data_IF_558621402036
#
_entry.id   IF_558621402036
#
_cell.length_a   1.000
_cell.length_b   1.000
_cell.length_c   1.000
_cell.angle_alpha   90.00
_cell.angle_beta   90.00
_cell.angle_gamma   90.00
#
_symmetry.space_group_name_H-M   'P 1'
#
loop_
_entity.id
_entity.type
_entity.pdbx_description
1 polymer ?
#
# COMPACT_ATOMS: atom_id res chain seq x y z
N UNK A 1 3.53 22.40 15.40
CA UNK A 1 3.34 20.69 15.15
C UNK A 1 4.64 20.25 15.59
N UNK A 2 3.76 18.67 16.25
CA UNK A 2 5.01 17.67 16.65
C UNK A 2 4.83 17.34 15.04
N UNK A 3 6.30 17.15 15.11
CA UNK A 3 6.36 15.85 13.79
C UNK A 3 6.53 15.10 13.93
N UNK A 4 5.87 14.22 13.14
CA UNK A 4 5.53 12.60 12.93
C UNK A 4 7.20 12.02 13.46
N UNK A 5 7.12 11.31 14.64
CA UNK A 5 8.60 10.56 14.97
C UNK A 5 9.04 9.52 14.55
N UNK A 6 10.11 9.62 14.10
CA UNK A 6 11.10 8.78 13.49
C UNK A 6 11.78 7.29 14.20
N UNK A 7 11.44 6.15 13.54
CA UNK A 7 11.99 5.01 14.78
C UNK A 7 13.03 4.29 13.65
N UNK A 8 14.32 4.08 14.41
CA UNK A 8 15.25 3.43 13.39
C UNK A 8 15.53 2.33 14.33
N UNK A 9 15.20 1.61 13.08
CA UNK A 9 14.42 -0.25 12.97
C UNK A 9 15.95 -1.44 13.19
N UNK A 10 17.17 -0.71 12.63
CA UNK A 10 18.46 -1.37 12.37
C UNK A 10 18.64 -1.56 13.61
N UNK A 11 18.71 -1.30 14.84
CA UNK A 11 19.51 -1.38 16.19
C UNK A 11 18.09 -0.88 17.01
N UNK A 12 16.88 -1.36 17.64
CA UNK A 12 16.19 -0.79 18.41
C UNK A 12 16.76 -0.78 19.79
N UNK A 13 16.26 0.61 20.85
CA UNK A 13 16.96 0.85 21.95
C UNK A 13 15.52 0.85 22.44
N UNK A 14 16.20 0.94 24.31
CA UNK A 14 14.40 1.63 24.96
C UNK A 14 13.94 2.52 24.83
N UNK A 15 14.71 3.65 24.14
CA UNK A 15 14.67 5.04 24.05
C UNK A 15 13.64 4.60 22.51
N UNK A 16 14.06 4.39 21.31
CA UNK A 16 13.16 3.74 20.63
C UNK A 16 11.83 3.10 20.64
N UNK A 17 11.53 2.40 21.53
CA UNK A 17 10.39 1.87 22.33
C UNK A 17 9.13 3.08 22.76
N UNK A 18 9.72 3.61 23.86
CA UNK A 18 9.12 4.81 23.88
C UNK A 18 8.37 5.77 23.24
N UNK A 19 9.38 6.27 22.29
CA UNK A 19 9.20 6.98 20.98
C UNK A 19 8.24 6.12 20.23
N UNK A 20 8.48 4.72 20.26
CA UNK A 20 7.03 4.32 19.03
C UNK A 20 5.80 4.40 20.02
N UNK A 21 5.76 3.73 21.69
CA UNK A 21 4.45 4.02 22.12
C UNK A 21 3.76 5.11 22.23
N UNK A 22 4.64 6.27 22.40
CA UNK A 22 4.19 7.87 21.97
C UNK A 22 3.54 8.06 20.89
N UNK A 23 3.96 7.51 19.85
CA UNK A 23 3.84 8.03 18.27
C UNK A 23 2.53 7.18 18.32
N UNK A 24 2.52 5.88 18.59
CA UNK A 24 0.96 5.27 18.35
C UNK A 24 -0.23 5.54 19.35
N UNK A 25 -0.12 6.03 20.29
CA UNK A 25 -1.21 7.09 21.29
C UNK A 25 -1.30 7.89 20.56
N UNK A 26 -0.34 9.10 20.20
CA UNK A 26 -0.74 10.84 19.90
C UNK A 26 -1.13 10.59 18.73
N UNK A 27 -0.26 10.11 18.03
CA UNK A 27 -0.23 10.24 16.28
C UNK A 27 -1.09 8.78 15.72
N UNK A 28 -1.11 8.09 15.62
CA UNK A 28 -1.19 7.13 15.00
C UNK A 28 -0.22 6.46 13.48
N UNK A 29 0.67 7.29 13.59
CA UNK A 29 1.65 7.30 12.44
C UNK A 29 3.02 7.67 12.74
N UNK A 30 3.96 7.07 12.35
CA UNK A 30 5.52 6.87 12.80
C UNK A 30 5.89 6.70 11.45
N UNK A 31 7.21 7.65 10.99
CA UNK A 31 8.22 7.10 10.13
C UNK A 31 8.82 5.65 10.61
N UNK A 32 9.54 4.95 9.42
CA UNK A 32 10.37 3.90 9.93
C UNK A 32 12.04 4.27 8.95
N UNK A 33 12.93 4.07 9.64
CA UNK A 33 14.30 3.97 9.27
C UNK A 33 15.13 2.84 9.35
N UNK A 34 16.41 3.14 8.95
CA UNK A 34 17.06 2.07 8.75
C UNK A 34 16.58 0.17 8.39
N UNK A 35 15.39 0.15 7.31
CA UNK A 35 14.80 -1.07 7.09
C UNK A 35 15.80 -1.73 6.10
N UNK A 36 17.11 -0.74 5.08
CA UNK A 36 17.44 -1.00 4.01
C UNK A 36 16.52 -1.72 2.90
N UNK A 37 16.13 -1.21 2.66
CA UNK A 37 15.07 -1.25 1.39
C UNK A 37 15.31 -0.09 0.32
N UNK A 38 16.10 0.52 0.16
CA UNK A 38 15.79 1.50 -0.11
C UNK A 38 16.54 1.35 -2.37
N UNK A 39 16.67 0.80 -2.35
CA UNK A 39 17.17 -0.29 -4.06
C UNK A 39 15.95 -0.39 -4.20
N UNK A 40 15.51 -1.55 -3.57
CA UNK A 40 14.09 -2.19 -4.20
C UNK A 40 12.77 -1.11 -4.33
N UNK A 41 13.14 -0.15 -3.35
CA UNK A 41 11.53 1.46 -3.25
C UNK A 41 12.06 1.80 -4.27
N UNK A 42 13.43 2.16 -4.84
CA UNK A 42 13.90 2.72 -6.24
C UNK A 42 12.85 1.78 -7.18
N UNK A 43 13.71 0.90 -7.36
CA UNK A 43 13.01 -0.16 -8.66
C UNK A 43 11.68 -0.04 -8.38
N UNK A 44 10.86 -0.24 -7.00
CA UNK A 44 9.35 -0.51 -6.96
C UNK A 44 8.87 0.79 -7.71
N UNK A 45 9.02 1.87 -7.30
CA UNK A 45 8.35 3.89 -7.78
C UNK A 45 8.87 2.91 -9.44
N UNK A 46 10.41 2.90 -9.93
CA UNK A 46 10.26 3.05 -11.48
C UNK A 46 9.14 2.36 -12.07
N UNK A 47 9.02 1.20 -11.65
CA UNK A 47 8.27 0.28 -12.33
C UNK A 47 6.86 0.32 -12.35
N UNK A 48 6.45 1.04 -11.29
CA UNK A 48 5.12 1.96 -10.80
C UNK A 48 4.51 2.97 -11.96
N UNK A 49 5.90 3.77 -12.22
CA UNK A 49 5.60 5.15 -13.37
C UNK A 49 4.99 4.44 -14.54
N UNK A 50 6.09 3.24 -14.57
CA UNK A 50 6.20 2.93 -16.49
C UNK A 50 4.71 1.88 -16.33
N UNK A 51 4.15 1.56 -15.59
CA UNK A 51 2.82 0.87 -15.45
C UNK A 51 1.75 2.33 -15.55
N UNK A 52 1.96 2.94 -14.56
CA UNK A 52 0.64 3.94 -15.01
C UNK A 52 0.73 5.03 -16.03
N UNK A 53 2.64 5.24 -16.58
CA UNK A 53 2.08 6.22 -17.74
C UNK A 53 2.23 5.19 -19.17
N UNK A 54 1.99 3.69 -18.93
CA UNK A 54 1.83 2.45 -20.16
C UNK A 54 0.45 2.69 -21.14
N UNK A 55 0.24 2.65 -22.18
CA UNK A 55 -0.85 2.40 -22.95
C UNK A 55 -2.63 2.25 -22.17
N UNK A 56 -3.04 2.74 -22.32
CA UNK A 56 -4.76 2.78 -21.31
C UNK A 56 -4.81 0.55 -21.73
N UNK A 57 -4.97 0.29 -22.48
CA UNK A 57 -4.96 -1.04 -23.26
C UNK A 57 -4.33 -2.13 -21.97
N UNK A 58 -2.89 -1.52 -21.72
CA UNK A 58 -2.56 -2.70 -21.04
C UNK A 58 -3.04 -2.32 -19.69
N UNK A 59 -3.48 -1.23 -18.89
CA UNK A 59 -4.31 -1.07 -17.80
C UNK A 59 -5.47 -1.88 -17.60
N UNK A 60 -6.62 -1.93 -18.67
CA UNK A 60 -7.62 -2.27 -18.86
C UNK A 60 -7.54 -3.76 -19.19
N UNK A 61 -7.02 -4.21 -19.25
CA UNK A 61 -6.70 -5.71 -19.78
C UNK A 61 -6.95 -6.29 -18.45
N UNK A 62 -6.49 -5.89 -17.59
CA UNK A 62 -6.70 -6.47 -16.58
C UNK A 62 -7.57 -5.56 -15.19
N UNK A 63 -8.06 -4.56 -15.96
CA UNK A 63 -9.11 -4.34 -14.71
C UNK A 63 -9.88 -5.37 -13.87
N UNK A 64 -10.42 -4.60 -12.81
CA UNK A 64 -11.40 -5.91 -12.07
C UNK A 64 -12.43 -5.61 -12.47
N UNK A 65 -13.42 -6.64 -11.98
CA UNK A 65 -14.74 -7.19 -12.06
C UNK A 65 -15.34 -7.82 -11.24
N UNK A 66 -16.80 -7.82 -11.09
CA UNK A 66 -17.51 -7.83 -9.58
C UNK A 66 -16.75 -9.29 -9.12
N UNK A 67 -16.33 -10.57 -9.87
CA UNK A 67 -15.70 -11.96 -9.49
C UNK A 67 -14.30 -11.73 -8.92
N UNK A 68 -13.34 -10.67 -9.53
CA UNK A 68 -11.74 -10.51 -9.35
C UNK A 68 -11.78 -8.57 -8.89
N UNK A 69 -11.31 -8.70 -7.49
CA UNK A 69 -11.14 -7.17 -7.18
C UNK A 69 -9.63 -6.97 -7.26
N UNK A 70 -9.08 -7.45 -7.96
CA UNK A 70 -7.92 -7.48 -7.72
C UNK A 70 -7.34 -7.22 -9.74
N UNK A 71 -6.50 -6.17 -9.91
CA UNK A 71 -5.83 -5.38 -10.61
C UNK A 71 -6.01 -3.94 -10.71
N UNK A 72 -6.17 -3.47 -12.19
CA UNK A 72 -6.69 -2.03 -12.57
C UNK A 72 -7.54 -1.43 -12.02
N UNK A 73 -8.14 -0.57 -11.88
CA UNK A 73 -9.01 0.13 -11.82
C UNK A 73 -8.88 2.22 -11.79
N UNK A 74 -10.34 2.78 -12.04
CA UNK A 74 -9.82 4.03 -12.33
C UNK A 74 -11.46 4.65 -11.94
N UNK A 75 -12.28 3.95 -11.38
CA UNK A 75 -13.48 4.48 -11.15
C UNK A 75 -14.24 3.99 -9.55
N UNK A 76 -12.93 3.79 -8.32
CA UNK A 76 -13.46 3.90 -7.72
C UNK A 76 -14.36 5.15 -6.77
N UNK A 77 -15.17 4.38 -5.77
CA UNK A 77 -16.03 5.37 -5.25
C UNK A 77 -16.11 5.19 -3.67
N UNK A 78 -15.67 6.71 -3.32
CA UNK A 78 -15.63 7.17 -1.85
C UNK A 78 -16.86 7.80 -1.52
N UNK A 79 -17.58 7.74 -0.84
CA UNK A 79 -18.87 8.24 -0.19
C UNK A 79 -19.63 8.60 -1.46
N UNK A 80 -20.06 7.60 -2.27
CA UNK A 80 -20.51 7.66 -3.63
C UNK A 80 -20.03 8.34 -4.70
N UNK A 81 -19.04 9.33 -4.21
CA UNK A 81 -18.31 10.11 -5.52
C UNK A 81 -17.60 9.67 -6.23
N UNK A 82 -16.90 9.82 -7.63
CA UNK A 82 -15.69 8.74 -7.60
C UNK A 82 -14.25 9.73 -7.50
N UNK A 83 -13.20 8.70 -6.85
CA UNK A 83 -12.21 9.59 -6.29
C UNK A 83 -11.28 9.64 -7.73
N UNK A 84 -10.44 10.74 -7.56
CA UNK A 84 -9.70 11.28 -8.41
C UNK A 84 -8.53 10.42 -8.10
N UNK A 85 -8.31 9.24 -8.78
CA UNK A 85 -7.48 8.67 -8.89
C UNK A 85 -7.15 6.90 -9.96
N UNK A 86 -6.24 6.67 -10.36
CA UNK A 86 -6.19 5.17 -10.62
C UNK A 86 -5.16 4.17 -9.87
N UNK A 87 -5.64 2.90 -9.32
CA UNK A 87 -4.93 2.13 -8.78
C UNK A 87 -4.81 0.66 -9.42
N UNK A 88 -4.04 -0.03 -9.02
CA UNK A 88 -3.40 -1.48 -8.98
C UNK A 88 -3.43 -1.99 -8.01
N UNK A 89 -4.42 -3.02 -7.83
CA UNK A 89 -4.09 -4.38 -6.55
C UNK A 89 -3.62 -5.14 -6.66
N UNK A 90 -2.71 -5.85 -6.03
CA UNK A 90 -1.98 -7.34 -5.92
C UNK A 90 -2.48 -8.16 -4.32
N UNK A 91 -2.07 -9.39 -4.28
CA UNK A 91 -2.31 -10.20 -3.10
C UNK A 91 -1.07 -10.69 -3.30
N UNK A 92 -0.89 -11.94 -2.25
CA UNK A 92 0.44 -12.32 -2.16
C UNK A 92 0.78 -13.32 -3.61
N UNK A 93 1.68 -12.64 -3.96
CA UNK A 93 2.23 -14.02 -5.27
C UNK A 93 3.10 -14.69 -5.14
N UNK A 94 3.36 -14.96 -4.07
CA UNK A 94 4.52 -16.11 -3.17
C UNK A 94 3.56 -17.92 -3.17
N UNK A 95 2.47 -17.22 -2.69
CA UNK A 95 1.37 -18.41 -2.86
C UNK A 95 0.80 -18.73 -3.98
N UNK A 96 1.11 -19.66 -4.77
CA UNK A 96 0.03 -20.00 -6.26
C UNK A 96 -1.70 -20.15 -6.13
N UNK A 97 -2.29 -19.96 -5.14
CA UNK A 97 -3.08 -20.53 -4.93
C UNK A 97 -3.82 -18.62 -5.13
N UNK A 98 -3.05 -17.76 -4.35
CA UNK A 98 -3.55 -16.90 -4.00
C UNK A 98 -2.83 -15.59 -5.51
N UNK A 99 -2.02 -15.87 -5.82
CA UNK A 99 -1.33 -15.44 -6.84
C UNK A 99 -2.33 -15.76 -8.00
N UNK A 100 -3.07 -16.98 -8.64
CA UNK A 100 -4.09 -17.12 -9.55
C UNK A 100 -5.22 -15.81 -9.35
N UNK A 101 -5.17 -15.12 -8.33
CA UNK A 101 -6.53 -13.98 -8.14
C UNK A 101 -5.30 -12.59 -9.26
N UNK A 102 -4.14 -12.88 -8.66
CA UNK A 102 -3.42 -11.45 -9.29
C UNK A 102 -3.72 -11.22 -10.76
N UNK A 103 -3.90 -10.13 -11.27
CA UNK A 103 -4.01 -9.74 -12.72
C UNK A 103 -3.01 -9.14 -12.63
N UNK A 104 -2.14 -10.00 -13.47
CA UNK A 104 -0.37 -8.69 -13.76
C UNK A 104 -1.01 -8.18 -15.49
N UNK A 105 -0.33 -7.24 -15.11
CA UNK A 105 0.17 -6.63 -16.96
C UNK A 105 0.75 -7.58 -17.62
N UNK A 106 0.39 -7.44 -19.24
CA UNK A 106 1.15 -8.07 -20.12
C UNK A 106 1.97 -7.15 -20.59
N UNK A 107 3.25 -7.08 -21.29
CA UNK A 107 4.00 -6.36 -21.27
C UNK A 107 5.08 -5.62 -20.90
N UNK A 108 5.23 -5.78 -19.82
CA UNK A 108 5.58 -4.76 -18.48
C UNK A 108 7.03 -5.75 -17.89
N UNK A 109 8.22 -5.89 -18.05
CA UNK A 109 9.10 -7.17 -18.12
C UNK A 109 9.61 -6.24 -16.80
N UNK A 110 9.83 -7.29 -15.65
CA UNK A 110 10.52 -6.70 -14.52
C UNK A 110 9.35 -6.35 -13.39
N UNK A 111 8.12 -5.98 -14.22
CA UNK A 111 6.53 -5.89 -13.07
C UNK A 111 6.88 -6.33 -11.88
N UNK A 112 6.11 -7.67 -12.65
CA UNK A 112 5.73 -8.65 -11.55
C UNK A 112 7.01 -9.14 -10.23
N UNK A 113 7.57 -9.62 -11.19
CA UNK A 113 9.09 -10.06 -10.38
C UNK A 113 9.33 -8.88 -9.06
N UNK A 114 9.31 -7.81 -9.36
CA UNK A 114 9.93 -6.38 -8.56
C UNK A 114 8.51 -6.29 -7.85
N UNK A 115 7.36 -6.23 -7.85
CA UNK A 115 5.92 -6.14 -7.26
C UNK A 115 6.35 -7.63 -6.00
N UNK A 116 6.47 -8.58 -6.42
CA UNK A 116 6.33 -9.74 -5.61
C UNK A 116 7.80 -9.67 -4.25
N UNK A 117 9.10 -9.51 -5.03
CA UNK A 117 10.10 -8.91 -4.26
C UNK A 117 9.99 -7.63 -3.07
N UNK A 118 9.00 -6.93 -3.62
CA UNK A 118 7.95 -5.84 -2.96
C UNK A 118 7.56 -6.62 -1.58
N UNK A 119 6.46 -7.42 -1.86
CA UNK A 119 5.61 -8.00 -1.05
C UNK A 119 6.41 -8.94 -0.32
N UNK A 120 7.36 -9.52 -0.62
CA UNK A 120 7.84 -10.11 0.80
C UNK A 120 8.94 -9.58 1.66
N UNK A 121 9.72 -8.58 1.13
CA UNK A 121 10.88 -7.62 1.96
C UNK A 121 9.83 -6.55 2.99
N UNK A 122 8.32 -6.36 2.49
CA UNK A 122 7.16 -5.07 3.19
C UNK A 122 6.21 -6.08 3.94
N UNK A 123 6.44 -7.50 3.64
CA UNK A 123 5.51 -8.29 4.84
C UNK A 123 6.60 -8.97 5.96
N UNK A 124 7.66 -9.07 5.24
CA UNK A 124 9.26 -9.63 6.88
C UNK A 124 9.12 -7.99 7.51
N UNK A 125 9.57 -6.85 6.76
CA UNK A 125 9.17 -5.37 7.42
C UNK A 125 7.85 -5.25 8.41
N UNK A 126 6.49 -5.76 8.09
CA UNK A 126 5.71 -5.00 8.99
C UNK A 126 5.76 -6.46 9.85
N UNK A 127 6.32 -7.48 9.83
CA UNK A 127 6.36 -8.32 10.83
C UNK A 127 7.37 -7.87 11.81
N UNK A 128 8.07 -7.18 11.42
CA UNK A 128 9.95 -6.98 12.43
C UNK A 128 8.80 -5.89 13.07
N UNK A 129 8.06 -4.89 12.49
CA UNK A 129 7.62 -3.62 12.97
C UNK A 129 6.56 -3.99 13.95
N UNK A 130 5.56 -4.62 13.64
CA UNK A 130 4.65 -5.17 14.09
C UNK A 130 5.07 -6.07 15.84
N UNK A 131 6.29 -6.70 15.81
CA UNK A 131 7.20 -7.69 17.00
C UNK A 131 7.45 -6.22 17.66
N UNK A 132 8.24 -5.11 17.61
CA UNK A 132 8.33 -3.37 17.96
C UNK A 132 7.52 -3.13 18.83
N UNK A 133 6.21 -2.95 18.26
CA UNK A 133 4.73 -2.59 18.52
C UNK A 133 4.37 -3.58 19.86
N UNK A 134 4.46 -4.51 19.50
CA UNK A 134 4.16 -5.48 21.01
C UNK A 134 5.05 -5.50 21.68
N UNK A 135 6.36 -4.92 21.77
CA UNK A 135 7.45 -5.22 22.41
C UNK A 135 6.87 -3.50 23.57
N UNK A 136 6.67 -2.58 23.10
CA UNK A 136 6.31 -1.27 23.39
C UNK A 136 4.96 -1.50 24.20
N UNK A 137 4.17 -2.22 23.74
CA UNK A 137 2.81 -2.26 24.56
C UNK A 137 3.25 -3.21 25.87
N UNK A 138 4.26 -4.10 26.27
CA UNK A 138 4.56 -4.96 27.00
C UNK A 138 3.84 -6.22 26.85
N UNK A 139 3.35 -6.78 25.47
CA UNK A 139 2.53 -7.84 25.46
C UNK A 139 3.49 -9.29 26.12
N UNK A 140 3.14 -9.92 26.84
CA UNK A 140 3.42 -11.71 27.33
C UNK A 140 3.34 -11.83 26.16
N UNK A 141 4.19 -13.08 25.71
CA UNK A 141 4.49 -14.56 24.86
C UNK A 141 3.05 -14.46 24.47
N UNK A 142 2.35 -15.15 25.34
CA UNK A 142 1.25 -15.76 24.89
C UNK A 142 0.41 -14.76 23.91
N UNK A 143 0.09 -13.26 24.50
CA UNK A 143 -0.52 -12.33 23.82
C UNK A 143 -0.15 -12.34 22.08
N UNK A 144 1.75 -12.10 22.13
CA UNK A 144 1.97 -11.86 21.09
C UNK A 144 2.04 -13.02 20.55
N UNK A 145 2.07 -13.91 20.53
CA UNK A 145 1.89 -15.09 19.45
C UNK A 145 0.17 -15.06 18.82
N UNK A 146 -0.71 -14.54 19.90
CA UNK A 146 -2.35 -14.71 19.37
C UNK A 146 -2.43 -13.02 18.41
N UNK A 147 -1.46 -12.26 18.49
CA UNK A 147 -1.68 -11.06 17.75
C UNK A 147 -0.54 -10.64 16.98
N UNK A 148 -0.04 -12.26 16.45
CA UNK A 148 0.72 -12.33 14.98
C UNK A 148 -0.15 -11.79 13.55
N UNK A 149 0.46 -10.85 13.19
CA UNK A 149 0.32 -10.75 11.89
C UNK A 149 -0.22 -12.12 10.88
N UNK A 150 -0.56 -11.95 9.32
CA UNK A 150 -0.87 -12.62 8.76
C UNK A 150 -0.71 -12.01 7.12
N UNK A 151 0.01 -12.48 6.73
CA UNK A 151 0.33 -12.00 5.12
C UNK A 151 -0.53 -12.68 4.32
N UNK A 152 -1.35 -13.65 4.16
CA UNK A 152 -2.86 -13.78 3.42
C UNK A 152 -3.60 -13.23 3.38
N UNK A 153 -3.85 -12.46 4.44
CA UNK A 153 -4.88 -11.11 4.33
C UNK A 153 -4.28 -9.93 3.95
N UNK A 154 -2.98 -9.44 3.57
CA UNK A 154 -2.18 -8.97 2.77
C UNK A 154 -2.53 -8.37 1.61
N UNK A 155 -2.56 -6.89 1.37
CA UNK A 155 -2.50 -6.69 -0.17
C UNK A 155 -1.79 -5.19 -0.47
N UNK A 156 -1.25 -5.46 -1.33
CA UNK A 156 -0.44 -4.09 -1.92
C UNK A 156 -1.05 -3.19 -3.10
N UNK A 157 -1.52 -1.89 -2.79
CA UNK A 157 -2.18 -0.87 -3.54
C UNK A 157 -1.17 0.05 -4.17
N UNK A 158 -0.93 0.08 -5.54
CA UNK A 158 -0.46 1.12 -6.08
C UNK A 158 -1.54 2.17 -6.37
N UNK A 159 -1.56 3.34 -6.00
CA UNK A 159 -1.94 4.47 -6.31
C UNK A 159 -1.21 5.55 -7.11
N UNK A 160 -1.94 5.66 -8.45
CA UNK A 160 -1.60 7.23 -8.83
C UNK A 160 -2.67 8.29 -9.20
N UNK A 161 -2.21 9.76 -8.55
CA UNK A 161 -3.13 10.54 -8.29
C UNK A 161 -3.12 11.62 -9.40
N UNK A 162 -3.84 11.74 -10.64
CA UNK A 162 -3.96 12.34 -12.05
C UNK A 162 -3.94 13.79 -11.73
N UNK A 163 -3.51 14.58 -12.41
CA UNK A 163 -3.94 15.99 -13.23
C UNK A 163 -5.60 15.34 -14.00
N UNK A 164 -6.32 15.93 -12.98
CA UNK A 164 -7.97 15.92 -14.00
C UNK A 164 -8.17 14.52 -14.05
N UNK A 165 -9.40 14.18 -14.28
CA UNK A 165 -10.38 12.99 -14.32
C UNK A 165 -9.56 11.57 -15.12
N UNK A 166 -9.25 10.70 -14.12
CA UNK A 166 -8.19 9.35 -14.87
C UNK A 166 -9.22 8.88 -16.13
N UNK A 167 -10.54 8.82 -15.89
CA UNK A 167 -11.46 8.27 -16.98
C UNK A 167 -11.41 8.91 -18.50
N UNK A 168 -11.34 8.50 -19.34
CA UNK A 168 -11.47 9.26 -20.58
C UNK A 168 -12.96 9.59 -20.68
N UNK A 169 -13.00 10.82 -21.62
CA UNK A 169 -14.31 11.22 -21.21
C UNK A 169 -15.32 10.61 -22.37
N UNK A 170 -15.04 9.56 -22.92
CA UNK A 170 -16.05 8.91 -23.98
C UNK A 170 -16.42 7.85 -23.14
N UNK A 171 -16.02 7.39 -21.72
CA UNK A 171 -15.94 6.48 -21.09
C UNK A 171 -17.24 6.57 -19.88
N UNK A 172 -17.67 8.42 -19.66
CA UNK A 172 -17.87 8.69 -18.54
C UNK A 172 -19.58 8.70 -18.11
N UNK A 173 -19.72 8.24 -19.44
CA UNK A 173 -21.17 8.39 -19.48
C UNK A 173 -21.70 6.80 -18.80
N UNK A 174 -22.82 7.50 -17.49
CA UNK A 174 -22.96 6.40 -16.72
C UNK A 174 -22.37 6.51 -15.08
N UNK A 175 -21.65 7.51 -15.25
CA UNK A 175 -20.78 7.30 -13.83
C UNK A 175 -20.68 8.08 -13.17
N UNK A 176 -20.53 8.23 -11.68
CA UNK A 176 -20.97 8.86 -10.71
C UNK A 176 -19.86 10.23 -10.77
N UNK A 177 -20.19 11.54 -10.46
CA UNK A 177 -19.30 12.53 -10.15
C UNK A 177 -18.17 12.33 -9.94
N UNK A 178 -17.34 12.85 -10.55
CA UNK A 178 -15.84 13.43 -9.71
C UNK A 178 -15.74 14.27 -8.38
N UNK A 179 -15.39 13.41 -7.51
CA UNK A 179 -15.15 14.14 -5.97
C UNK A 179 -14.35 15.55 -6.19
N UNK A 180 -14.66 16.06 -5.37
CA UNK A 180 -13.54 17.20 -5.28
C UNK A 180 -12.19 16.77 -4.36
N UNK A 181 -12.14 15.46 -3.68
CA UNK A 181 -10.98 15.34 -3.09
C UNK A 181 -10.40 13.93 -3.84
N UNK A 182 -9.43 13.78 -3.98
CA UNK A 182 -8.74 12.68 -4.61
C UNK A 182 -9.25 11.13 -3.97
N UNK A 183 -8.98 11.67 -2.22
CA UNK A 183 -9.22 10.22 -2.12
C UNK A 183 -9.55 10.89 -0.22
N UNK A 184 -11.24 10.23 0.33
CA UNK A 184 -12.08 11.12 1.09
C UNK A 184 -11.67 10.36 2.40
N UNK A 185 -11.88 11.03 3.74
CA UNK A 185 -11.00 10.49 4.54
C UNK A 185 -11.78 9.43 5.54
N UNK A 186 -11.28 8.42 5.86
CA UNK A 186 -11.11 6.86 6.18
C UNK A 186 -9.77 6.26 6.90
N UNK A 187 -10.18 5.36 7.83
CA UNK A 187 -9.49 4.42 8.25
C UNK A 187 -8.70 2.98 7.91
N UNK A 188 -7.81 2.65 7.23
CA UNK A 188 -7.66 1.84 6.74
C UNK A 188 -8.43 0.31 7.55
N UNK A 189 -8.62 -0.92 6.52
CA UNK A 189 -8.55 -1.88 7.65
C UNK A 189 -7.28 -2.76 7.70
N UNK A 190 -7.42 -3.62 8.81
CA UNK A 190 -6.15 -4.69 9.23
C UNK A 190 -5.20 -3.79 10.17
N UNK A 191 -4.16 -3.96 10.69
CA UNK A 191 -3.43 -4.38 12.03
C UNK A 191 -2.35 -3.01 11.83
N UNK A 192 -1.52 -2.94 10.33
CA UNK A 192 -0.72 -1.52 10.23
C UNK A 192 -0.89 -1.41 9.07
N UNK A 193 -0.64 -0.15 8.37
CA UNK A 193 0.04 -0.09 7.06
C UNK A 193 1.05 0.48 7.04
N UNK A 194 1.91 0.03 5.29
CA UNK A 194 3.56 0.70 5.49
C UNK A 194 3.06 1.26 4.21
N UNK A 195 3.83 2.55 4.18
CA UNK A 195 3.10 3.20 2.99
C UNK A 195 4.70 4.27 2.79
N UNK A 196 4.35 4.31 1.22
CA UNK A 196 5.60 4.91 0.51
C UNK A 196 4.91 5.83 -0.24
N UNK A 197 5.45 6.89 -0.03
CA UNK A 197 5.05 8.22 -0.83
C UNK A 197 6.23 8.94 -1.65
N UNK A 198 5.91 9.64 -3.04
CA UNK A 198 6.89 10.75 -3.65
C UNK A 198 7.05 11.65 -2.99
N UNK A 199 7.48 12.31 -3.84
CA UNK A 199 7.92 13.98 -3.06
C UNK A 199 6.65 15.12 -3.58
N UNK A 200 5.63 14.51 -4.00
CA UNK A 200 4.82 15.11 -4.09
C UNK A 200 4.27 15.72 -3.04
N UNK A 201 3.92 14.68 -2.21
CA UNK A 201 2.69 14.62 -1.00
C UNK A 201 1.37 14.73 -1.08
N UNK A 202 0.87 14.53 0.31
CA UNK A 202 -0.98 14.86 0.04
C UNK A 202 -1.51 14.36 1.17
N UNK A 203 -0.81 13.66 2.07
CA UNK A 203 -0.91 12.60 3.16
C UNK A 203 -0.71 13.86 4.52
#
# INVERSE_FOLDING_TARGET
MLLVPTVDISSPTATSLEALDAACRDHGFFLLSGHGLDDLIARTWRHTEVFFDADRSIKTDIMRDLDNPMGYYDRELTKRKRDNKEVFDYLDPTVSAIDARNRWPRDLPGFRETMSELFDEFSALADQTLGLIHQALHLSEESRQKMMGSRHGSMVRLNQYPIGDPVPEHERSGLADLGETALGYHTDPGTITLLLQDNTGGL
#
